data_IF_115655172218
#
_entry.id   IF_115655172218
#
_cell.length_a   1.000
_cell.length_b   1.000
_cell.length_c   1.000
_cell.angle_alpha   90.00
_cell.angle_beta   90.00
_cell.angle_gamma   90.00
#
_symmetry.space_group_name_H-M   'P 1'
#
loop_
_entity.id
_entity.type
_entity.pdbx_description
1 polymer ?
#
# COMPACT_ATOMS: atom_id res chain seq x y z
N UNK A 1 -11.54 -19.29 -2.07
CA UNK A 1 -10.35 -18.45 -2.44
C UNK A 1 -9.05 -19.40 -1.89
N UNK A 2 -8.04 -19.20 -3.51
CA UNK A 2 -6.67 -19.71 -3.24
C UNK A 2 -5.47 -19.45 -2.71
N UNK A 3 -4.79 -19.70 -2.48
CA UNK A 3 -3.74 -19.04 -2.43
C UNK A 3 -2.68 -19.01 -3.10
N UNK A 4 -2.08 -18.21 -3.50
CA UNK A 4 -1.21 -18.28 -4.91
C UNK A 4 0.15 -18.32 -4.56
N UNK A 5 0.97 -17.37 -4.00
CA UNK A 5 1.58 -17.71 -2.90
C UNK A 5 2.18 -16.84 -1.86
N UNK A 6 3.15 -17.03 -1.37
CA UNK A 6 3.89 -16.46 0.06
C UNK A 6 5.27 -16.22 -0.33
N UNK A 7 5.35 -14.65 0.31
CA UNK A 7 6.65 -14.00 0.15
C UNK A 7 7.27 -13.74 1.23
N UNK A 8 8.49 -13.60 1.94
CA UNK A 8 8.91 -13.14 3.62
C UNK A 8 10.03 -12.10 2.62
N UNK A 9 9.59 -10.70 3.19
CA UNK A 9 9.79 -9.24 2.51
C UNK A 9 10.67 -8.80 3.72
N UNK A 10 11.90 -9.31 4.18
CA UNK A 10 12.91 -8.93 5.37
C UNK A 10 13.19 -7.82 5.50
N UNK A 11 13.53 -7.04 4.58
CA UNK A 11 13.53 -5.30 4.70
C UNK A 11 12.44 -5.08 5.02
N UNK A 12 11.04 -5.35 5.16
CA UNK A 12 9.86 -4.62 5.69
C UNK A 12 9.45 -5.35 6.65
N UNK A 13 10.34 -6.39 7.16
CA UNK A 13 9.86 -7.31 8.36
C UNK A 13 8.65 -7.67 8.81
N UNK A 14 8.37 -8.15 7.50
CA UNK A 14 6.65 -8.82 7.37
C UNK A 14 6.22 -10.38 5.97
N UNK A 15 5.73 -11.18 6.38
CA UNK A 15 5.68 -12.41 5.60
C UNK A 15 4.09 -12.26 4.87
N UNK A 16 4.23 -12.43 3.29
CA UNK A 16 2.69 -11.67 2.85
C UNK A 16 2.41 -13.29 2.15
N UNK A 17 1.36 -13.07 2.34
CA UNK A 17 0.22 -14.26 1.10
C UNK A 17 -0.34 -13.41 0.34
N UNK A 18 -0.46 -14.20 -0.98
CA UNK A 18 -0.94 -13.30 -2.06
C UNK A 18 -2.04 -14.49 -2.46
N UNK A 19 -3.43 -13.68 -2.73
CA UNK A 19 -4.84 -14.15 -3.44
C UNK A 19 -5.08 -13.37 -4.18
N UNK A 20 -5.41 -13.95 -5.65
CA UNK A 20 -5.66 -13.48 -6.84
C UNK A 20 -7.38 -13.88 -6.72
N UNK A 21 -7.96 -12.66 -6.75
CA UNK A 21 -9.10 -12.41 -6.70
C UNK A 21 -9.50 -12.03 -7.98
N UNK A 22 -10.24 -12.47 -9.51
CA UNK A 22 -10.32 -11.78 -10.45
C UNK A 22 -9.17 -11.07 -10.94
N UNK A 23 -9.17 -9.78 -11.26
CA UNK A 23 -7.90 -8.81 -11.74
C UNK A 23 -7.58 -8.19 -10.79
N UNK A 24 -7.85 -8.62 -9.45
CA UNK A 24 -7.26 -8.05 -8.09
C UNK A 24 -6.81 -8.83 -6.97
N UNK A 25 -5.61 -8.30 -6.55
CA UNK A 25 -4.89 -8.95 -5.35
C UNK A 25 -4.83 -8.43 -3.79
N UNK A 26 -5.35 -9.79 -3.00
CA UNK A 26 -5.26 -9.25 -1.85
C UNK A 26 -3.94 -10.29 -1.03
N UNK A 27 -3.26 -9.73 -0.31
CA UNK A 27 -2.07 -9.40 0.35
C UNK A 27 -2.29 -9.43 2.08
N UNK A 28 -2.86 -10.69 2.46
CA UNK A 28 -1.78 -10.91 4.17
C UNK A 28 -0.78 -10.88 4.10
N UNK A 29 -0.94 -9.75 5.41
CA UNK A 29 0.37 -9.05 5.84
C UNK A 29 0.82 -9.78 7.47
N UNK A 30 1.63 -10.73 7.65
CA UNK A 30 2.17 -11.25 9.37
C UNK A 30 3.36 -10.46 9.58
N UNK A 31 3.34 -9.79 10.34
CA UNK A 31 4.50 -9.06 11.14
C UNK A 31 5.63 -10.08 11.48
N UNK A 32 6.67 -10.18 11.28
CA UNK A 32 7.91 -10.79 11.57
C UNK A 32 8.06 -10.63 13.02
N UNK A 33 7.67 -9.39 13.39
CA UNK A 33 8.13 -8.71 15.06
C UNK A 33 7.33 -7.75 15.56
N UNK A 34 7.34 -7.30 16.45
CA UNK A 34 6.26 -6.02 17.18
C UNK A 34 7.05 -4.48 16.47
N UNK A 35 8.20 -4.85 16.30
CA UNK A 35 9.06 -3.73 15.69
C UNK A 35 8.61 -3.50 14.60
N UNK A 36 8.01 -4.26 14.21
CA UNK A 36 7.97 -4.00 12.47
C UNK A 36 6.93 -3.12 12.08
N UNK A 37 6.88 -2.25 10.72
CA UNK A 37 5.89 -0.73 10.44
C UNK A 37 4.14 -1.88 10.69
N UNK A 38 4.26 -3.21 10.01
CA UNK A 38 2.96 -4.29 10.46
C UNK A 38 2.50 -4.80 11.71
N UNK A 39 3.82 -4.94 12.31
CA UNK A 39 3.70 -5.06 13.89
C UNK A 39 3.23 -4.03 14.95
N UNK A 40 3.53 -2.94 14.24
CA UNK A 40 3.55 -1.61 15.20
C UNK A 40 1.75 -1.14 15.02
N UNK A 41 1.22 -1.65 13.63
CA UNK A 41 -0.68 -1.54 13.06
C UNK A 41 -1.00 -2.39 14.07
N UNK A 42 -0.67 -3.51 13.70
CA UNK A 42 -1.38 -4.47 14.50
C UNK A 42 -1.91 -4.25 15.90
N UNK A 43 -0.60 -4.03 16.45
CA UNK A 43 -0.24 -3.87 18.45
C UNK A 43 -1.29 -2.63 18.37
N UNK A 44 -1.19 -1.61 17.94
CA UNK A 44 -2.28 -0.24 17.61
C UNK A 44 -3.48 -0.65 17.48
N UNK A 45 -4.42 -1.08 16.96
CA UNK A 45 -5.25 -1.09 15.92
C UNK A 45 -5.95 -2.38 15.97
N UNK A 46 -4.86 -3.22 15.65
CA UNK A 46 -5.34 -4.93 15.93
C UNK A 46 -5.63 -5.19 14.57
N UNK A 47 -6.00 -6.22 14.03
CA UNK A 47 -6.10 -6.49 12.91
C UNK A 47 -6.85 -6.15 11.69
N UNK A 48 -6.90 -5.71 10.94
CA UNK A 48 -7.69 -4.56 9.72
C UNK A 48 -6.88 -4.39 8.43
N UNK A 49 -7.35 -3.51 7.73
CA UNK A 49 -6.81 -3.37 6.28
C UNK A 49 -5.65 -2.41 6.43
N UNK A 50 -4.62 -2.94 6.48
CA UNK A 50 -3.18 -1.66 6.27
C UNK A 50 -3.27 -0.69 5.01
N UNK A 51 -3.37 -0.93 4.03
CA UNK A 51 -3.42 0.16 3.14
C UNK A 51 -4.22 -0.62 1.98
N UNK A 52 -4.78 0.26 0.73
CA UNK A 52 -4.87 -0.31 -0.46
C UNK A 52 -4.50 0.63 -1.45
N UNK A 53 -4.28 -0.30 -2.75
CA UNK A 53 -3.29 0.21 -3.60
C UNK A 53 -3.68 0.53 -5.08
N UNK A 54 -3.59 1.56 -5.45
CA UNK A 54 -5.06 1.60 -7.06
C UNK A 54 -4.17 1.70 -8.22
N UNK A 55 -4.28 1.03 -8.68
CA UNK A 55 -3.01 1.17 -10.41
C UNK A 55 -3.92 2.45 -11.15
N UNK A 56 -2.68 3.66 -11.64
CA UNK A 56 -3.03 4.30 -12.36
C UNK A 56 -2.40 4.45 -13.65
N UNK A 57 -2.65 4.94 -14.77
CA UNK A 57 -2.31 5.21 -15.72
C UNK A 57 -0.97 6.49 -15.79
N UNK A 58 -1.40 7.11 -15.53
CA UNK A 58 -0.17 8.09 -15.45
C UNK A 58 -0.27 9.29 -13.76
N UNK A 59 0.54 8.87 -13.45
CA UNK A 59 0.33 9.43 -11.74
C UNK A 59 1.03 10.46 -11.25
N UNK A 60 1.46 11.33 -12.14
CA UNK A 60 1.30 12.83 -12.52
C UNK A 60 0.43 13.33 -12.10
N UNK A 61 -0.60 13.39 -13.67
CA UNK A 61 -2.27 13.37 -13.23
C UNK A 61 -3.00 13.29 -12.12
N UNK A 62 -2.84 12.27 -12.10
CA UNK A 62 -3.79 11.94 -10.68
C UNK A 62 -3.05 12.27 -9.21
N UNK A 63 -1.89 12.73 -9.23
CA UNK A 63 -1.64 13.77 -8.02
C UNK A 63 -2.51 14.86 -8.44
N UNK A 64 -1.97 15.66 -9.58
CA UNK A 64 -2.42 17.04 -9.53
C UNK A 64 -4.19 16.74 -9.81
N UNK A 65 -5.14 15.46 -9.73
CA UNK A 65 -6.76 15.63 -9.67
C UNK A 65 -6.17 15.70 -7.69
N UNK A 66 -5.60 14.64 -7.17
CA UNK A 66 -6.14 14.26 -6.02
C UNK A 66 -5.56 16.17 -4.99
N UNK A 67 -4.31 17.10 -5.24
CA UNK A 67 -4.31 17.77 -5.38
C UNK A 67 -5.33 18.62 -5.02
N UNK A 68 -5.79 18.54 -6.31
CA UNK A 68 -6.98 19.95 -6.53
C UNK A 68 -8.02 19.22 -5.89
N UNK A 69 -8.47 18.42 -5.55
CA UNK A 69 -9.66 17.90 -4.50
C UNK A 69 -9.37 17.61 -2.92
N UNK A 70 -8.09 18.53 -2.63
CA UNK A 70 -7.27 19.03 -1.47
C UNK A 70 -6.89 17.83 -0.87
N UNK A 71 -6.43 16.63 -1.35
CA UNK A 71 -5.66 15.27 -1.32
C UNK A 71 -4.59 15.77 -1.30
N UNK A 72 -3.34 15.80 0.11
CA UNK A 72 -1.63 15.80 0.06
C UNK A 72 -1.42 14.62 -0.34
N UNK A 73 -0.18 14.54 -0.82
CA UNK A 73 0.78 13.42 -1.06
C UNK A 73 1.89 13.44 0.54
N UNK A 74 1.98 12.06 1.30
CA UNK A 74 2.96 12.02 1.79
C UNK A 74 4.46 12.19 1.30
N UNK A 75 5.34 13.21 2.06
CA UNK A 75 6.35 13.01 1.43
C UNK A 75 6.49 13.47 0.04
N UNK A 76 7.77 13.17 -0.44
CA UNK A 76 8.14 13.41 -2.42
C UNK A 76 7.07 12.43 -3.08
N UNK A 77 6.39 12.91 -4.12
CA UNK A 77 5.94 12.09 -4.57
C UNK A 77 5.56 12.97 -6.01
N UNK A 78 5.46 11.98 -6.89
CA UNK A 78 5.67 10.42 -7.22
C UNK A 78 7.19 9.81 -6.34
N UNK A 79 7.06 9.10 -5.73
CA UNK A 79 8.73 8.07 -5.52
C UNK A 79 8.72 6.98 -6.49
N UNK A 80 10.35 5.86 -6.60
CA UNK A 80 10.46 5.16 -6.53
C UNK A 80 9.67 3.56 -6.18
N UNK A 81 9.21 2.94 -6.81
CA UNK A 81 8.31 1.92 -6.01
C UNK A 81 9.26 0.64 -5.83
N UNK A 82 8.73 -0.24 -6.27
CA UNK A 82 9.18 -2.01 -6.25
C UNK A 82 8.73 -1.95 -7.62
N UNK A 83 9.92 -3.20 -8.50
CA UNK A 83 9.79 -3.41 -9.62
C UNK A 83 8.85 -2.66 -10.93
N UNK A 84 10.09 -1.22 -10.20
CA UNK A 84 9.87 0.12 -12.26
C UNK A 84 8.68 0.74 -11.55
N UNK A 85 8.12 0.62 -10.29
CA UNK A 85 6.92 1.22 -10.16
C UNK A 85 6.92 3.18 -9.64
N UNK A 86 6.08 3.92 -10.18
CA UNK A 86 6.46 4.86 -9.35
C UNK A 86 5.02 4.64 -8.02
N UNK A 87 5.34 5.55 -7.02
CA UNK A 87 4.00 5.53 -6.29
C UNK A 87 3.74 6.54 -5.74
N UNK A 88 2.74 7.11 -4.78
CA UNK A 88 2.49 7.96 -4.14
C UNK A 88 1.46 7.88 -2.91
N UNK A 89 1.58 7.76 -1.47
CA UNK A 89 0.82 7.65 -0.72
C UNK A 89 0.21 8.78 0.19
N UNK A 90 -1.06 8.69 0.77
CA UNK A 90 -1.89 9.54 0.69
C UNK A 90 -2.28 8.84 2.40
N UNK A 91 -2.30 10.45 3.23
CA UNK A 91 -2.16 9.82 4.68
C UNK A 91 -3.92 9.64 5.19
N UNK A 92 -3.78 8.20 6.02
CA UNK A 92 -5.51 7.80 6.39
C UNK A 92 -6.47 8.83 6.67
N UNK A 93 -5.58 9.97 7.28
CA UNK A 93 -6.81 10.70 7.69
C UNK A 93 -7.97 11.64 7.07
N UNK A 94 -6.92 11.41 5.15
CA UNK A 94 -7.55 12.27 4.68
C UNK A 94 -8.43 11.31 3.91
N UNK A 95 -8.38 10.14 3.96
CA UNK A 95 -9.17 8.55 3.10
C UNK A 95 -10.22 7.90 3.77
N UNK A 96 -10.93 8.32 5.02
CA UNK A 96 -10.95 7.50 6.26
C UNK A 96 -10.66 6.33 6.89
N UNK A 97 -9.13 6.79 6.99
CA UNK A 97 -8.66 5.65 8.23
C UNK A 97 -7.84 4.95 7.22
N UNK A 98 -8.11 4.88 6.01
CA UNK A 98 -6.88 3.60 5.09
C UNK A 98 -6.01 4.00 4.68
N UNK A 99 -4.89 3.72 4.79
CA UNK A 99 -3.75 4.53 4.11
C UNK A 99 -3.60 4.40 2.33
N UNK A 100 -4.14 4.94 1.28
CA UNK A 100 -3.82 4.94 0.42
C UNK A 100 -2.83 4.92 -0.54
N UNK A 101 -2.14 3.89 -1.51
CA UNK A 101 -1.63 4.39 -2.26
C UNK A 101 -1.88 4.20 -3.64
N UNK A 102 -1.31 4.98 -4.50
CA UNK A 102 -1.64 4.49 -5.92
C UNK A 102 -0.25 4.49 -6.40
N UNK A 103 -0.34 3.77 -7.80
CA UNK A 103 0.99 3.00 -8.23
C UNK A 103 0.60 3.35 -9.68
N UNK A 104 1.96 3.42 -10.52
CA UNK A 104 1.95 3.33 -11.80
C UNK A 104 2.89 3.10 -12.34
N UNK A 105 2.71 1.25 -12.92
CA UNK A 105 3.16 0.22 -13.55
C UNK A 105 3.75 1.05 -15.13
N UNK A 106 5.47 0.36 -14.93
CA UNK A 106 5.76 0.37 -16.06
C UNK A 106 4.68 -0.06 -17.61
#
# INVERSE_FOLDING_TARGET
LKLDHTEEVESEGVTTAHIKVGGYEIELLEPMGKDTPVGKFVDKKGPGIHHLALEVDDIEESLAKAKKNGLEPIGEAPRPGADNTLVAFFHPKDTGGVLLEIVQCE
#
